data_IF_287553418438
#
_entry.id   IF_287553418438
#
_cell.length_a   1.000
_cell.length_b   1.000
_cell.length_c   1.000
_cell.angle_alpha   90.00
_cell.angle_beta   90.00
_cell.angle_gamma   90.00
#
_symmetry.space_group_name_H-M   'P 1'
#
loop_
_entity.id
_entity.type
_entity.pdbx_description
1 polymer ?
#
# COMPACT_ATOMS: atom_id res chain seq x y z
N UNK A 1 -18.02 -10.73 -20.72
CA UNK A 1 -16.19 -10.63 -20.52
C UNK A 1 -16.07 -9.52 -19.04
N UNK A 2 -15.56 -10.40 -17.95
CA UNK A 2 -15.39 -9.71 -16.20
C UNK A 2 -13.87 -9.43 -17.16
N UNK A 3 -13.45 -7.63 -17.19
CA UNK A 3 -12.40 -7.59 -17.47
C UNK A 3 -11.17 -8.01 -16.50
N UNK A 4 -10.10 -7.50 -16.61
CA UNK A 4 -9.02 -7.44 -15.55
C UNK A 4 -9.24 -6.52 -14.27
N UNK A 5 -10.43 -6.77 -13.98
CA UNK A 5 -11.04 -5.99 -12.48
C UNK A 5 -11.25 -6.98 -11.63
N UNK A 6 -11.02 -6.91 -10.30
CA UNK A 6 -11.15 -7.64 -9.35
C UNK A 6 -12.29 -6.54 -7.79
N UNK A 7 -13.20 -7.27 -7.57
CA UNK A 7 -13.38 -6.63 -6.44
C UNK A 7 -12.60 -6.76 -5.20
N UNK A 8 -12.17 -5.40 -4.47
CA UNK A 8 -11.21 -5.39 -3.73
C UNK A 8 -11.99 -4.21 -2.44
N UNK A 9 -11.44 -4.16 -1.11
CA UNK A 9 -12.04 -3.54 0.31
C UNK A 9 -10.87 -2.77 0.21
N UNK A 10 -10.63 -1.29 0.23
CA UNK A 10 -9.87 -0.31 -0.11
C UNK A 10 -10.47 0.60 1.27
N UNK A 11 -9.73 1.16 2.53
CA UNK A 11 -10.24 1.23 3.61
C UNK A 11 -11.92 1.23 4.20
N UNK A 12 -11.90 0.18 4.19
CA UNK A 12 -13.31 -1.19 4.47
C UNK A 12 -14.51 -0.57 3.47
N UNK A 13 -14.04 0.42 2.20
CA UNK A 13 -14.77 0.42 0.95
C UNK A 13 -14.88 -0.63 -0.04
N UNK A 14 -15.90 -0.99 -0.73
CA UNK A 14 -15.78 -2.42 -1.85
C UNK A 14 -15.25 -1.54 -3.22
N UNK A 15 -14.40 -1.78 -3.55
CA UNK A 15 -14.47 -0.62 -5.11
C UNK A 15 -13.61 -2.06 -6.24
N UNK A 16 -14.10 -2.16 -7.17
CA UNK A 16 -13.45 -2.59 -8.56
C UNK A 16 -11.96 -2.09 -8.73
N UNK A 17 -10.69 -2.55 -8.32
CA UNK A 17 -9.66 -2.14 -8.59
C UNK A 17 -9.21 -2.83 -10.28
N UNK A 18 -8.01 -2.31 -11.11
CA UNK A 18 -7.54 -2.93 -12.13
C UNK A 18 -6.59 -3.16 -11.55
N UNK A 19 -6.33 -5.08 -11.84
CA UNK A 19 -5.19 -5.47 -11.77
C UNK A 19 -4.35 -5.39 -13.13
N UNK A 20 -3.18 -4.57 -13.29
CA UNK A 20 -2.21 -3.99 -14.33
C UNK A 20 -0.66 -4.84 -14.06
N UNK A 21 0.00 -5.80 -14.67
CA UNK A 21 1.09 -5.84 -14.49
C UNK A 21 2.13 -5.14 -15.41
N UNK A 22 1.03 -4.34 -15.71
CA UNK A 22 2.30 -3.74 -17.14
C UNK A 22 2.13 -2.23 -16.50
N UNK A 23 1.29 -1.34 -15.40
CA UNK A 23 1.76 -0.47 -14.64
C UNK A 23 2.91 -0.77 -13.37
N UNK A 24 3.88 -0.09 -13.67
CA UNK A 24 4.89 -0.26 -12.71
C UNK A 24 4.63 0.25 -11.23
N UNK A 25 3.57 1.14 -11.24
CA UNK A 25 3.29 1.95 -10.20
C UNK A 25 1.49 1.62 -9.64
N UNK A 26 1.43 1.61 -8.21
CA UNK A 26 0.05 1.38 -8.28
C UNK A 26 -0.63 3.09 -7.99
N UNK A 27 -1.81 3.04 -8.39
CA UNK A 27 -2.61 4.00 -8.77
C UNK A 27 -3.81 4.40 -8.14
N UNK A 28 -4.01 5.60 -7.43
CA UNK A 28 -5.14 5.53 -6.82
C UNK A 28 -5.72 7.10 -7.60
N UNK A 29 -7.16 7.50 -7.88
CA UNK A 29 -7.36 8.39 -8.46
C UNK A 29 -7.40 9.66 -7.38
N UNK A 30 -7.56 10.73 -7.95
CA UNK A 30 -7.85 12.11 -6.24
C UNK A 30 -9.21 12.07 -6.63
N UNK A 31 -9.80 11.82 -7.14
CA UNK A 31 -11.32 11.97 -6.94
C UNK A 31 -11.62 10.55 -5.88
N UNK A 32 -11.05 9.07 -6.17
CA UNK A 32 -11.48 8.36 -5.40
C UNK A 32 -10.39 8.73 -3.72
N UNK A 33 -9.54 9.19 -3.92
CA UNK A 33 -8.77 9.28 -2.71
C UNK A 33 -9.36 10.77 -1.56
N UNK A 34 -9.70 11.80 -2.26
CA UNK A 34 -10.96 12.64 -1.52
C UNK A 34 -12.13 11.64 -1.10
N UNK A 35 -12.69 11.04 -1.66
CA UNK A 35 -13.68 10.32 -0.88
C UNK A 35 -13.56 9.72 -0.07
N UNK A 36 -12.51 9.12 0.08
CA UNK A 36 -11.90 7.83 1.50
C UNK A 36 -11.52 9.15 1.99
N UNK A 37 -11.34 10.43 1.99
CA UNK A 37 -10.70 11.45 3.00
C UNK A 37 -9.02 10.84 3.77
N UNK A 38 -8.40 10.36 2.20
CA UNK A 38 -7.09 10.06 2.67
C UNK A 38 -5.91 10.97 2.58
N UNK A 39 -5.11 11.73 3.49
CA UNK A 39 -4.00 12.45 3.28
C UNK A 39 -3.07 12.13 2.01
N UNK A 40 -3.07 13.45 1.39
CA UNK A 40 -1.77 13.16 0.62
C UNK A 40 -0.36 13.77 0.41
N UNK A 41 0.41 13.25 0.64
CA UNK A 41 1.90 13.79 0.92
C UNK A 41 2.54 13.72 -0.46
N UNK A 42 3.51 14.96 -0.59
CA UNK A 42 4.23 15.38 -1.73
C UNK A 42 5.31 13.53 -1.67
N UNK A 43 5.52 13.56 -3.04
CA UNK A 43 7.05 13.04 -3.23
C UNK A 43 8.32 14.05 -3.20
N UNK A 44 8.98 14.08 -2.90
CA UNK A 44 10.24 14.75 -3.20
C UNK A 44 11.07 14.07 -4.25
N UNK A 45 10.78 13.14 -4.67
CA UNK A 45 11.66 12.87 -6.22
C UNK A 45 10.39 13.37 -7.11
N UNK A 46 11.15 14.42 -7.91
CA UNK A 46 9.50 14.55 -8.74
C UNK A 46 10.02 13.72 -10.38
N UNK A 47 9.19 12.72 -9.94
CA UNK A 47 8.60 11.64 -10.69
C UNK A 47 8.35 12.50 -11.91
N UNK A 48 8.15 11.55 -13.01
CA UNK A 48 7.64 11.90 -14.14
C UNK A 48 7.02 10.16 -14.92
N UNK A 49 5.72 10.00 -14.65
CA UNK A 49 5.43 8.92 -14.90
C UNK A 49 4.77 8.88 -16.70
N UNK A 50 5.27 7.39 -17.85
CA UNK A 50 5.06 7.61 -19.15
C UNK A 50 3.42 6.61 -18.78
N UNK A 51 2.53 7.22 -18.96
CA UNK A 51 1.45 6.38 -19.18
C UNK A 51 0.86 5.53 -20.92
N UNK A 52 -0.12 4.80 -20.09
CA UNK A 52 -0.29 3.61 -21.45
C UNK A 52 -0.86 4.44 -22.90
N UNK A 53 -0.61 5.87 -23.21
CA UNK A 53 -1.29 6.56 -24.54
C UNK A 53 -0.08 7.20 -24.41
N UNK A 54 1.31 6.66 -24.03
CA UNK A 54 2.61 7.39 -24.24
C UNK A 54 2.74 8.73 -24.10
N UNK A 55 1.88 9.44 -23.31
CA UNK A 55 2.20 10.85 -22.61
C UNK A 55 2.80 10.49 -21.48
N UNK A 56 3.48 11.79 -20.90
CA UNK A 56 4.04 11.96 -19.24
C UNK A 56 3.24 12.64 -18.44
N UNK A 57 2.75 12.24 -17.04
CA UNK A 57 2.01 13.18 -16.39
C UNK A 57 3.01 13.11 -14.78
N UNK A 58 2.49 14.05 -14.16
CA UNK A 58 3.02 14.34 -12.94
C UNK A 58 1.92 14.15 -12.23
N UNK A 59 2.07 13.04 -11.23
CA UNK A 59 1.59 12.73 -10.11
C UNK A 59 1.37 13.70 -9.49
N UNK A 60 0.30 14.31 -8.24
CA UNK A 60 0.00 15.11 -7.83
C UNK A 60 0.31 14.70 -6.23
N UNK A 61 0.78 13.77 -5.82
CA UNK A 61 1.38 13.18 -4.70
C UNK A 61 1.31 11.66 -4.32
N UNK A 62 1.39 11.21 -3.07
CA UNK A 62 1.50 9.94 -2.74
C UNK A 62 0.22 9.99 -1.31
N UNK A 63 -0.28 8.81 -1.42
CA UNK A 63 -0.83 8.56 -0.15
C UNK A 63 -0.97 6.95 0.21
N UNK A 64 -1.39 6.94 1.27
CA UNK A 64 -1.20 5.26 2.01
C UNK A 64 -2.66 4.76 2.05
N UNK A 65 -2.94 3.76 1.22
CA UNK A 65 -4.00 2.86 1.18
C UNK A 65 -4.04 1.59 2.50
N UNK A 66 -5.82 1.39 3.11
CA UNK A 66 -5.35 -0.31 3.34
C UNK A 66 -6.48 -1.05 2.25
N UNK A 67 -5.09 -2.10 1.86
CA UNK A 67 -5.82 -2.89 0.83
C UNK A 67 -6.07 -4.77 1.36
N UNK A 68 -7.38 -4.61 1.07
CA UNK A 68 -8.17 -5.95 1.57
C UNK A 68 -8.47 -7.08 0.58
N UNK A 69 -7.82 -7.82 0.26
CA UNK A 69 -7.96 -8.92 -0.78
C UNK A 69 -8.31 -10.22 0.40
N UNK A 70 -9.31 -11.17 -0.15
CA UNK A 70 -9.31 -12.16 0.25
C UNK A 70 -9.24 -11.67 1.84
N UNK A 71 -8.79 -12.79 2.52
CA UNK A 71 -8.42 -12.60 4.21
C UNK A 71 -7.27 -11.67 4.39
N UNK A 72 -6.48 -11.28 3.41
CA UNK A 72 -5.52 -10.36 3.71
C UNK A 72 -6.08 -8.83 3.85
N UNK A 73 -5.22 -8.17 4.92
CA UNK A 73 -5.59 -6.78 4.71
C UNK A 73 -3.94 -6.01 5.42
N UNK A 74 -3.52 -4.68 4.11
CA UNK A 74 -2.09 -4.51 4.52
C UNK A 74 -2.32 -3.03 4.23
N UNK A 75 -1.50 -1.97 4.60
CA UNK A 75 -1.13 -0.43 4.35
C UNK A 75 -0.34 -0.56 3.18
N UNK A 76 -0.53 -0.04 1.92
CA UNK A 76 0.38 0.32 0.92
C UNK A 76 0.20 1.88 -0.01
N UNK A 77 1.66 2.08 -0.31
CA UNK A 77 1.72 3.60 -0.96
C UNK A 77 1.45 3.58 -2.08
N UNK A 78 0.50 4.03 -2.60
CA UNK A 78 -0.05 4.62 -3.87
C UNK A 78 0.27 6.04 -4.29
N UNK A 79 0.58 6.13 -5.63
CA UNK A 79 0.30 7.21 -6.50
C UNK A 79 -0.88 7.95 -6.47
N UNK A 80 -0.85 9.25 -6.59
CA UNK A 80 -2.38 9.64 -6.80
C UNK A 80 -2.23 10.82 -8.07
N UNK A 81 -3.11 10.33 -9.27
CA UNK A 81 -3.06 10.88 -10.22
C UNK A 81 -4.52 12.26 -10.34
N UNK A 82 -4.17 13.28 -11.01
CA UNK A 82 -5.12 13.83 -10.65
C UNK A 82 -6.63 13.38 -11.56
N UNK A 83 -6.06 12.91 -12.63
CA UNK A 83 -6.98 12.42 -13.93
C UNK A 83 -6.48 10.68 -14.22
N UNK A 84 -7.29 9.71 -14.11
CA UNK A 84 -7.43 7.98 -13.96
C UNK A 84 -8.33 7.62 -14.59
N UNK A 85 -8.70 6.88 -15.96
CA UNK A 85 -9.61 6.17 -16.30
C UNK A 85 -10.10 4.94 -15.13
N UNK A 86 -9.02 4.81 -13.98
CA UNK A 86 -9.65 3.76 -12.95
C UNK A 86 -9.33 4.62 -11.31
N UNK A 87 -10.56 4.46 -10.73
CA UNK A 87 -10.29 4.62 -9.56
C UNK A 87 -9.23 4.07 -8.56
N UNK A 88 -9.01 2.55 -8.41
CA UNK A 88 -7.77 2.04 -7.73
C UNK A 88 -7.08 0.92 -9.42
N UNK A 89 -5.67 1.09 -9.12
CA UNK A 89 -4.47 -0.09 -9.95
C UNK A 89 -4.08 0.03 -9.27
N UNK A 90 -3.76 -2.07 -8.99
CA UNK A 90 -2.65 -2.43 -8.56
C UNK A 90 -1.90 -2.95 -9.62
N UNK A 91 -0.72 -1.79 -9.56
CA UNK A 91 0.75 -2.02 -10.28
C UNK A 91 1.64 -3.39 -9.64
N UNK A 92 3.01 -3.32 -10.43
CA UNK A 92 3.56 -4.10 -10.47
C UNK A 92 4.03 -3.92 -9.00
N UNK A 93 5.01 -3.11 -8.24
CA UNK A 93 4.86 -2.41 -7.33
C UNK A 93 4.21 -3.15 -5.76
N UNK A 94 3.00 -3.24 -6.21
CA UNK A 94 1.75 -3.80 -5.16
C UNK A 94 1.65 -5.68 -5.30
N UNK A 95 1.97 -5.96 -6.50
CA UNK A 95 1.58 -7.15 -7.18
C UNK A 95 3.32 -8.25 -6.33
N UNK A 96 4.37 -7.33 -6.45
CA UNK A 96 5.13 -7.53 -6.30
C UNK A 96 5.44 -7.93 -4.85
N UNK A 97 5.39 -6.73 -4.15
CA UNK A 97 5.36 -6.10 -2.77
C UNK A 97 4.47 -7.28 -1.73
N UNK A 98 3.10 -7.82 -2.38
CA UNK A 98 2.16 -8.54 -1.57
C UNK A 98 2.70 -10.23 -2.31
N UNK A 99 3.33 -10.53 -2.97
CA UNK A 99 3.87 -11.91 -3.89
C UNK A 99 2.46 -12.52 -4.18
N UNK A 100 1.53 -11.70 -5.57
CA UNK A 100 0.28 -11.84 -5.82
C UNK A 100 0.51 -12.70 -6.95
N UNK A 101 -0.20 -13.91 -6.69
CA UNK A 101 -0.42 -14.86 -7.90
C UNK A 101 -2.05 -14.23 -8.55
N UNK A 102 -1.87 -14.16 -9.74
CA UNK A 102 -3.26 -14.09 -10.56
C UNK A 102 -3.64 -15.20 -11.43
N UNK A 103 -4.53 -15.70 -10.76
CA UNK A 103 -5.37 -16.83 -10.97
C UNK A 103 -6.20 -16.27 -12.32
N UNK A 104 -5.98 -16.08 -13.64
CA UNK A 104 -6.92 -16.07 -14.47
C UNK A 104 -7.77 -17.37 -14.46
N UNK A 105 -7.75 -18.30 -14.05
CA UNK A 105 -8.63 -19.15 -14.53
C UNK A 105 -10.05 -18.78 -13.72
N UNK A 106 -9.58 -19.07 -12.30
CA UNK A 106 -10.89 -18.98 -11.00
C UNK A 106 -11.10 -16.99 -11.29
N UNK A 107 -10.29 -16.11 -12.00
CA UNK A 107 -10.91 -14.64 -11.52
C UNK A 107 -10.81 -13.80 -10.24
N UNK A 108 -9.48 -14.67 -9.68
CA UNK A 108 -8.75 -14.32 -8.58
C UNK A 108 -7.48 -13.54 -8.51
N UNK A 109 -7.49 -12.67 -7.52
CA UNK A 109 -6.17 -12.36 -6.92
C UNK A 109 -5.68 -12.81 -5.63
N UNK A 110 -4.53 -14.13 -5.55
CA UNK A 110 -3.98 -14.34 -4.16
C UNK A 110 -2.76 -13.81 -3.87
N UNK A 111 -3.00 -13.50 -2.57
CA UNK A 111 -1.54 -12.62 -2.26
C UNK A 111 -0.60 -13.96 -1.44
N UNK A 112 -0.01 -14.01 -1.71
CA UNK A 112 0.48 -15.23 -0.93
C UNK A 112 1.24 -14.72 0.75
N UNK A 113 1.09 -15.46 1.58
CA UNK A 113 1.64 -15.01 2.97
C UNK A 113 3.35 -15.11 2.69
N UNK A 114 3.57 -14.00 2.89
CA UNK A 114 4.57 -13.35 3.25
C UNK A 114 5.36 -13.84 4.66
N UNK A 115 4.97 -15.52 4.77
CA UNK A 115 6.72 -16.58 5.57
C UNK A 115 7.59 -15.89 5.04
N UNK A 116 8.00 -14.10 6.00
CA UNK A 116 9.06 -14.12 6.60
C UNK A 116 9.40 -15.53 6.94
N UNK A 117 10.22 -16.64 6.93
CA UNK A 117 10.62 -17.43 7.84
C UNK A 117 10.92 -16.66 8.74
N UNK A 118 10.44 -15.74 9.74
CA UNK A 118 10.09 -16.26 10.70
C UNK A 118 10.33 -17.22 11.88
N UNK A 119 11.44 -17.97 11.92
CA UNK A 119 11.72 -18.02 13.68
C UNK A 119 12.51 -16.90 14.34
N UNK A 120 11.51 -16.03 14.42
CA UNK A 120 11.05 -14.96 15.15
C UNK A 120 10.29 -15.42 16.39
N UNK A 121 10.58 -15.80 17.44
CA UNK A 121 9.79 -15.71 18.39
C UNK A 121 8.90 -14.35 19.40
N UNK A 122 7.67 -15.01 19.47
CA UNK A 122 6.63 -13.78 20.19
C UNK A 122 6.86 -12.67 19.74
N UNK A 123 6.24 -12.02 19.02
CA UNK A 123 5.42 -10.41 19.13
C UNK A 123 6.71 -9.48 19.72
N UNK A 124 7.89 -9.29 19.81
CA UNK A 124 8.96 -8.36 20.70
C UNK A 124 8.05 -6.82 20.92
N UNK A 125 7.69 -6.74 21.86
CA UNK A 125 7.43 -4.92 21.91
C UNK A 125 8.04 -4.13 22.45
N UNK A 126 8.63 -3.20 21.75
CA UNK A 126 10.07 -2.40 21.96
C UNK A 126 9.20 -0.99 22.58
N UNK A 127 9.56 -0.69 23.92
CA UNK A 127 8.98 0.31 24.88
C UNK A 127 10.46 1.44 25.36
N UNK A 128 10.05 2.47 25.28
CA UNK A 128 11.22 3.46 25.71
C UNK A 128 11.60 3.43 26.84
N UNK A 129 12.74 3.64 27.67
CA UNK A 129 12.63 2.51 29.36
C UNK A 129 12.41 4.46 29.89
N UNK A 130 11.71 5.62 29.55
CA UNK A 130 11.52 6.72 30.10
C UNK A 130 11.02 7.48 28.97
N UNK A 131 10.46 8.95 29.47
CA UNK A 131 9.40 9.83 28.81
C UNK A 131 10.50 10.43 27.98
N UNK A 132 10.40 10.28 26.66
CA UNK A 132 11.60 11.75 26.14
C UNK A 132 10.86 13.01 24.94
N UNK A 133 11.33 13.76 25.53
CA UNK A 133 10.60 15.03 24.24
C UNK A 133 11.64 14.83 23.71
N UNK A 134 11.34 15.17 22.10
CA UNK A 134 12.20 15.73 20.38
C UNK A 134 11.55 16.63 20.32
N UNK A 135 12.86 17.84 20.17
CA UNK A 135 12.49 18.90 19.17
C UNK A 135 12.22 18.70 17.68
N UNK A 136 11.53 19.75 17.64
CA UNK A 136 11.32 19.99 15.59
C UNK A 136 12.56 19.79 15.04
N UNK A 137 12.75 18.77 14.00
CA UNK A 137 13.50 18.47 13.45
C UNK A 137 15.27 18.48 14.12
N UNK A 138 14.79 17.24 15.15
CA UNK A 138 16.12 16.96 15.44
C UNK A 138 16.42 15.47 15.81
N UNK A 139 17.58 14.55 15.44
CA UNK A 139 17.91 13.16 15.71
C UNK A 139 18.33 13.21 17.61
N UNK A 140 17.75 11.76 18.19
CA UNK A 140 18.01 11.86 19.52
C UNK A 140 18.09 10.15 19.84
N UNK A 141 18.93 10.03 20.35
CA UNK A 141 18.88 8.27 20.44
C UNK A 141 18.48 8.07 22.13
N UNK A 142 17.44 7.12 21.44
CA UNK A 142 16.61 6.90 22.62
C UNK A 142 16.65 5.30 23.23
N UNK A 143 17.04 4.93 24.57
CA UNK A 143 17.16 3.84 24.95
C UNK A 143 15.94 3.08 25.25
N UNK A 144 15.63 1.56 24.67
CA UNK A 144 14.45 0.78 24.34
C UNK A 144 14.92 -0.19 25.44
N UNK A 145 13.89 -1.23 26.02
CA UNK A 145 13.54 -2.15 26.65
C UNK A 145 12.63 -3.21 25.61
N UNK A 146 12.69 -4.50 25.90
CA UNK A 146 11.74 -5.59 25.58
C UNK A 146 11.78 -6.37 26.29
N UNK A 147 9.97 -6.73 26.08
CA UNK A 147 9.35 -8.10 26.84
C UNK A 147 8.86 -9.20 26.05
N UNK A 148 8.80 -10.23 26.21
CA UNK A 148 8.17 -11.10 25.68
C UNK A 148 6.88 -11.30 26.11
N UNK A 149 6.03 -11.19 25.50
CA UNK A 149 4.10 -11.52 25.98
C UNK A 149 3.68 -12.91 26.12
N UNK A 150 4.35 -14.06 27.12
CA UNK A 150 4.25 -15.29 27.44
C UNK A 150 2.36 -15.57 26.88
N UNK A 151 1.79 -15.49 26.09
CA UNK A 151 0.37 -15.76 25.89
C UNK A 151 -0.04 -16.71 26.81
N UNK A 152 -1.05 -16.57 27.82
CA UNK A 152 -1.46 -17.28 28.67
C UNK A 152 -2.97 -18.78 28.19
#
# INVERSE_FOLDING_TARGET
MTGNQLDVIIDRKPIRALVDSGASFSVISDKYRRFLKKVLFADAKNVMLKVADGNFIRPIGKCVLRVRINNRELPFEFIVLSHCSHDVILGWDFLEASQAVIDCGQNELVLEDICRDSTAPDAWNLYATRDYTLKPHSLTRITVSGYQTEET
#
